data_IF_266772122442
#
_entry.id   IF_266772122442
#
_cell.length_a   1.000
_cell.length_b   1.000
_cell.length_c   1.000
_cell.angle_alpha   90.00
_cell.angle_beta   90.00
_cell.angle_gamma   90.00
#
_symmetry.space_group_name_H-M   'P 1'
#
loop_
_entity.id
_entity.type
_entity.pdbx_description
1 polymer ?
#
# COMPACT_ATOMS: atom_id res chain seq x y z
N UNK A 1 21.10 15.78 -14.88
CA UNK A 1 19.99 14.71 -14.23
C UNK A 1 18.61 14.81 -15.56
N UNK A 2 19.28 13.91 -16.39
CA UNK A 2 18.31 13.00 -17.62
C UNK A 2 17.33 12.23 -16.90
N UNK A 3 15.75 12.77 -17.21
CA UNK A 3 15.08 11.75 -16.70
C UNK A 3 14.56 11.18 -17.93
N UNK A 4 14.84 9.79 -17.73
CA UNK A 4 14.24 8.99 -18.44
C UNK A 4 12.86 8.72 -18.56
N UNK A 5 12.93 9.21 -19.30
CA UNK A 5 10.96 8.98 -19.50
C UNK A 5 11.03 7.64 -20.81
N UNK A 6 9.80 6.99 -19.93
CA UNK A 6 9.57 5.65 -20.43
C UNK A 6 9.19 5.95 -21.71
N UNK A 7 9.62 5.05 -22.81
CA UNK A 7 9.20 5.69 -24.12
C UNK A 7 7.72 5.14 -24.63
N UNK A 8 7.03 6.25 -25.44
CA UNK A 8 5.88 6.54 -25.55
C UNK A 8 5.25 5.13 -26.72
N UNK A 9 4.17 4.99 -25.78
CA UNK A 9 3.72 3.64 -26.88
C UNK A 9 3.19 3.66 -28.29
N UNK A 10 4.22 4.13 -29.14
CA UNK A 10 4.10 4.72 -30.64
C UNK A 10 3.25 3.49 -31.80
N UNK A 11 3.97 2.22 -31.43
CA UNK A 11 3.72 0.91 -32.26
C UNK A 11 1.78 0.11 -32.22
N UNK A 12 1.73 0.17 -33.13
CA UNK A 12 0.40 -0.79 -33.42
C UNK A 12 0.51 -2.35 -33.51
N UNK A 13 -0.06 -3.22 -32.12
CA UNK A 13 -0.44 -4.70 -32.76
C UNK A 13 -1.52 -4.99 -33.19
N UNK A 14 -1.66 -5.54 -34.38
CA UNK A 14 -2.75 -6.02 -35.38
C UNK A 14 -2.80 -7.58 -35.11
N UNK A 15 -3.72 -8.46 -34.59
CA UNK A 15 -3.59 -9.71 -34.38
C UNK A 15 -4.93 -10.40 -34.38
N UNK A 16 -4.95 -11.37 -35.82
CA UNK A 16 -5.59 -11.79 -36.23
C UNK A 16 -6.35 -13.52 -35.38
N UNK A 17 -7.18 -13.63 -34.95
CA UNK A 17 -8.08 -14.65 -34.38
C UNK A 17 -9.07 -15.30 -34.85
N UNK A 18 -9.53 -16.78 -34.41
CA UNK A 18 -11.26 -16.77 -34.67
C UNK A 18 -12.12 -16.26 -33.79
N UNK A 19 -12.84 -16.36 -34.44
CA UNK A 19 -14.19 -15.57 -33.50
C UNK A 19 -14.36 -15.82 -32.48
N UNK A 20 -14.59 -17.17 -32.26
CA UNK A 20 -14.72 -17.81 -30.83
C UNK A 20 -13.51 -17.41 -29.55
N UNK A 21 -12.38 -17.00 -29.93
CA UNK A 21 -11.51 -16.71 -29.41
C UNK A 21 -11.34 -15.59 -28.72
N UNK A 22 -11.88 -14.14 -30.23
CA UNK A 22 -11.82 -13.37 -29.48
C UNK A 22 -13.35 -12.87 -28.63
N UNK A 23 -14.18 -13.51 -28.93
CA UNK A 23 -15.36 -13.39 -28.19
C UNK A 23 -15.26 -14.09 -26.44
N UNK A 24 -14.16 -15.16 -26.42
CA UNK A 24 -14.19 -15.29 -24.92
C UNK A 24 -12.97 -14.83 -24.49
N UNK A 25 -12.21 -14.17 -25.21
CA UNK A 25 -11.14 -13.02 -24.72
C UNK A 25 -12.05 -11.59 -24.43
N UNK A 26 -12.61 -11.13 -25.01
CA UNK A 26 -13.25 -10.23 -24.51
C UNK A 26 -14.55 -10.06 -23.36
N UNK A 27 -15.29 -11.45 -23.58
CA UNK A 27 -15.86 -11.45 -21.88
C UNK A 27 -14.76 -11.57 -21.07
N UNK A 28 -13.88 -11.94 -20.94
CA UNK A 28 -13.10 -12.63 -19.82
C UNK A 28 -12.90 -10.76 -19.47
N UNK A 29 -12.17 -10.08 -20.52
CA UNK A 29 -11.77 -8.41 -20.16
C UNK A 29 -13.00 -7.65 -19.46
N UNK A 30 -13.72 -7.93 -19.81
CA UNK A 30 -15.41 -7.13 -19.31
C UNK A 30 -15.32 -7.50 -17.96
N UNK A 31 -15.27 -8.89 -17.60
CA UNK A 31 -15.64 -9.47 -16.08
C UNK A 31 -14.12 -9.03 -15.30
N UNK A 32 -13.50 -9.06 -15.84
CA UNK A 32 -12.33 -8.29 -15.12
C UNK A 32 -11.74 -6.83 -15.28
N UNK A 33 -12.78 -6.22 -15.34
CA UNK A 33 -12.64 -4.38 -15.72
C UNK A 33 -12.44 -3.78 -16.76
N UNK A 34 -11.32 -4.75 -17.22
CA UNK A 34 -9.88 -4.56 -17.95
C UNK A 34 -10.14 -4.17 -19.47
N UNK A 35 -9.36 -3.64 -20.01
CA UNK A 35 -9.29 -3.55 -21.61
C UNK A 35 -8.25 -4.24 -22.28
N UNK A 36 -8.76 -4.88 -23.49
CA UNK A 36 -7.96 -5.83 -24.28
C UNK A 36 -6.09 -5.40 -24.10
N UNK A 37 -6.32 -4.05 -24.89
CA UNK A 37 -4.95 -3.79 -24.87
C UNK A 37 -3.97 -3.98 -23.55
N UNK A 38 -4.60 -3.66 -22.58
CA UNK A 38 -3.98 -4.13 -21.37
C UNK A 38 -4.02 -5.28 -20.67
N UNK A 39 -4.46 -6.46 -20.86
CA UNK A 39 -4.36 -7.86 -20.97
C UNK A 39 -3.50 -8.49 -21.84
N UNK A 40 -3.77 -7.65 -22.93
CA UNK A 40 -2.26 -7.95 -24.21
C UNK A 40 -0.93 -7.50 -23.55
N UNK A 41 -1.03 -6.29 -23.10
CA UNK A 41 0.54 -5.72 -22.55
C UNK A 41 0.84 -6.64 -21.10
N UNK A 42 0.16 -6.91 -19.95
CA UNK A 42 0.32 -7.47 -19.11
C UNK A 42 1.34 -8.81 -19.64
N UNK A 43 0.38 -9.67 -20.70
CA UNK A 43 0.51 -10.85 -21.16
C UNK A 43 1.90 -11.04 -21.40
N UNK A 44 2.47 -9.97 -22.52
CA UNK A 44 3.79 -9.59 -23.15
C UNK A 44 4.69 -9.51 -22.04
N UNK A 45 4.64 -8.66 -21.30
CA UNK A 45 5.24 -8.08 -20.06
C UNK A 45 5.53 -9.52 -19.13
N UNK A 46 4.94 -10.24 -18.81
CA UNK A 46 4.73 -11.91 -18.24
C UNK A 46 6.00 -12.60 -18.96
N UNK A 47 5.44 -13.11 -20.30
CA UNK A 47 6.36 -13.78 -21.21
C UNK A 47 7.53 -12.71 -21.41
N UNK A 48 8.51 -12.10 -21.56
CA UNK A 48 9.55 -10.97 -21.52
C UNK A 48 10.03 -11.25 -19.85
N UNK A 49 9.62 -11.12 -19.12
CA UNK A 49 9.92 -11.13 -17.50
C UNK A 49 10.34 -12.35 -17.27
N UNK A 50 9.88 -13.58 -17.77
CA UNK A 50 10.25 -15.11 -17.83
C UNK A 50 9.43 -15.39 -16.59
N UNK A 51 9.80 -16.88 -15.84
CA UNK A 51 8.94 -17.48 -14.96
C UNK A 51 9.85 -16.57 -14.12
N UNK A 52 9.12 -15.83 -12.78
CA UNK A 52 10.06 -15.12 -11.52
C UNK A 52 9.88 -16.24 -10.95
N UNK A 53 11.12 -17.04 -10.77
CA UNK A 53 11.72 -17.98 -9.93
C UNK A 53 11.29 -17.77 -8.52
N UNK A 54 10.09 -17.73 -7.71
CA UNK A 54 9.97 -17.24 -7.09
C UNK A 54 11.07 -18.12 -5.80
N UNK A 55 11.66 -17.54 -5.19
CA UNK A 55 12.84 -18.30 -4.39
C UNK A 55 12.22 -19.13 -3.20
N UNK A 56 12.11 -20.85 -3.46
CA UNK A 56 11.81 -21.70 -2.59
C UNK A 56 12.37 -21.22 -1.04
N UNK A 57 12.19 -20.44 -0.76
CA UNK A 57 12.68 -20.11 0.34
C UNK A 57 12.27 -21.05 1.53
N UNK A 58 13.66 -22.60 1.83
CA UNK A 58 13.24 -23.43 2.93
C UNK A 58 12.23 -23.24 4.05
N UNK A 59 11.69 -23.97 4.57
CA UNK A 59 10.45 -23.62 5.95
C UNK A 59 11.29 -22.97 6.94
N UNK A 60 12.89 -23.83 7.03
CA UNK A 60 13.69 -23.53 8.41
C UNK A 60 14.17 -22.21 7.90
N UNK A 61 14.10 -21.26 6.71
CA UNK A 61 15.06 -20.56 6.36
C UNK A 61 13.73 -19.35 6.58
N UNK A 62 12.72 -19.65 6.94
CA UNK A 62 11.70 -18.60 7.08
C UNK A 62 11.72 -18.87 8.63
N UNK A 63 11.51 -20.03 9.22
CA UNK A 63 11.28 -20.10 10.98
C UNK A 63 12.75 -19.40 11.23
N UNK A 64 13.91 -19.19 10.81
CA UNK A 64 15.17 -18.98 11.34
C UNK A 64 15.13 -16.89 11.25
N UNK A 65 14.60 -16.55 9.89
CA UNK A 65 14.38 -15.47 9.92
C UNK A 65 13.42 -14.70 10.94
N UNK A 66 12.29 -15.61 11.06
CA UNK A 66 11.26 -14.96 12.61
C UNK A 66 11.88 -15.23 14.00
N UNK A 67 12.23 -15.58 13.97
CA UNK A 67 13.08 -16.43 15.24
C UNK A 67 14.08 -14.66 15.25
N UNK A 68 15.15 -14.21 14.64
CA UNK A 68 16.01 -13.49 14.38
C UNK A 68 15.32 -12.19 14.53
N UNK A 69 14.03 -11.87 13.70
CA UNK A 69 13.22 -10.58 14.02
C UNK A 69 12.46 -10.54 15.02
N UNK A 70 12.42 -11.49 15.92
CA UNK A 70 11.79 -11.34 17.55
C UNK A 70 12.73 -11.21 18.10
N UNK A 71 13.90 -11.25 18.52
CA UNK A 71 15.00 -11.22 19.17
C UNK A 71 15.44 -9.57 18.92
N UNK A 72 15.02 -8.88 18.07
CA UNK A 72 15.68 -7.74 17.88
C UNK A 72 14.65 -6.58 18.18
N UNK A 73 13.36 -7.25 18.38
CA UNK A 73 12.24 -6.62 18.68
C UNK A 73 12.11 -6.14 19.90
N UNK A 74 12.76 -7.27 20.40
CA UNK A 74 12.40 -7.29 22.27
C UNK A 74 13.61 -6.22 22.93
N UNK A 75 14.34 -5.86 22.13
CA UNK A 75 15.66 -4.86 22.76
C UNK A 75 14.76 -3.36 22.36
N UNK A 76 14.32 -2.77 21.80
CA UNK A 76 13.49 -1.46 21.89
C UNK A 76 12.43 -1.49 21.95
N UNK A 77 11.62 -2.24 22.77
CA UNK A 77 10.19 -2.09 23.32
C UNK A 77 9.83 -1.09 24.63
N UNK A 78 10.95 -0.73 25.33
CA UNK A 78 10.88 0.25 25.98
C UNK A 78 10.80 1.77 25.89
N UNK A 79 11.47 2.15 24.99
CA UNK A 79 11.36 3.46 24.32
C UNK A 79 9.86 3.73 23.33
N UNK A 80 9.21 2.91 23.21
CA UNK A 80 8.15 3.58 22.69
C UNK A 80 6.74 3.42 23.84
N UNK A 81 7.33 2.61 24.73
CA UNK A 81 6.26 2.70 25.93
C UNK A 81 6.06 3.87 27.06
N UNK A 82 7.43 4.83 26.82
CA UNK A 82 7.69 5.90 27.26
C UNK A 82 7.05 7.38 26.46
N UNK A 83 6.27 7.48 25.02
CA UNK A 83 5.59 8.54 24.85
C UNK A 83 3.95 8.60 25.22
N UNK A 84 3.73 6.88 25.86
CA UNK A 84 2.12 7.28 26.28
C UNK A 84 1.48 8.06 27.69
N UNK A 85 3.02 8.55 28.34
CA UNK A 85 2.64 9.37 29.31
C UNK A 85 2.50 10.66 29.29
N UNK A 86 2.66 11.49 27.81
CA UNK A 86 2.62 12.54 27.27
C UNK A 86 1.58 12.71 26.56
N UNK A 87 0.61 11.79 26.62
CA UNK A 87 -0.75 11.75 26.39
C UNK A 87 -2.14 12.25 26.44
N UNK A 88 -1.69 12.10 28.19
CA UNK A 88 -2.72 13.13 29.14
C UNK A 88 -2.23 14.41 29.13
N UNK A 89 -1.17 15.17 29.04
CA UNK A 89 -1.23 16.72 29.28
C UNK A 89 -2.26 17.11 28.15
N UNK A 90 -2.71 17.13 26.85
CA UNK A 90 -3.11 17.69 26.34
C UNK A 90 -4.72 17.50 26.76
N UNK A 91 -5.07 16.55 27.18
CA UNK A 91 -6.61 15.98 27.75
C UNK A 91 -7.02 17.39 29.12
N UNK A 92 -6.12 16.91 30.09
CA UNK A 92 -5.80 17.99 31.00
C UNK A 92 -6.01 19.96 30.82
N UNK A 93 -5.00 19.97 29.41
CA UNK A 93 -5.15 21.37 29.09
C UNK A 93 -6.36 21.77 28.16
N UNK A 94 -7.41 21.04 27.45
CA UNK A 94 -7.96 21.20 27.05
C UNK A 94 -9.35 21.22 27.87
N UNK A 95 -9.80 19.83 28.89
CA UNK A 95 -10.33 20.26 30.16
C UNK A 95 -10.53 21.31 30.90
N UNK A 96 -9.14 22.59 30.89
CA UNK A 96 -9.40 23.46 31.46
C UNK A 96 -9.87 24.64 30.60
N UNK A 97 -9.97 24.98 29.56
CA UNK A 97 -10.14 25.79 28.45
C UNK A 97 -11.43 25.76 28.27
N UNK A 98 -12.26 24.36 27.88
CA UNK A 98 -13.47 24.52 27.78
C UNK A 98 -14.20 24.35 29.35
N UNK A 99 -14.68 25.46 29.52
CA UNK A 99 -15.18 25.59 30.74
C UNK A 99 -16.95 24.73 30.69
N UNK A 100 -17.39 25.05 29.51
CA UNK A 100 -18.72 24.54 29.43
C UNK A 100 -19.42 23.12 29.33
N UNK A 101 -18.04 22.14 29.08
CA UNK A 101 -17.76 21.13 28.68
C UNK A 101 -18.64 20.47 27.42
N UNK A 102 -18.88 21.59 26.38
CA UNK A 102 -19.32 20.81 25.19
C UNK A 102 -18.59 20.26 24.18
N UNK A 103 -17.34 20.25 24.97
CA UNK A 103 -16.33 19.53 23.79
C UNK A 103 -16.15 20.26 23.06
N UNK A 104 -16.18 21.60 23.18
CA UNK A 104 -15.44 22.99 21.69
C UNK A 104 -14.48 23.69 22.87
N UNK A 105 -13.77 24.60 22.64
CA UNK A 105 -13.18 25.81 22.97
C UNK A 105 -13.08 26.71 22.00
N UNK A 106 -14.44 27.93 22.39
CA UNK A 106 -14.95 29.00 21.95
C UNK A 106 -14.10 29.93 21.99
N UNK A 107 -13.81 30.92 21.08
CA UNK A 107 -13.08 32.15 21.09
C UNK A 107 -12.92 32.99 22.46
N UNK A 108 -14.55 33.02 23.06
CA UNK A 108 -14.09 33.13 24.68
C UNK A 108 -14.00 32.64 25.41
N UNK A 109 -13.92 31.47 25.84
CA UNK A 109 -13.08 30.55 26.47
C UNK A 109 -11.53 30.48 26.15
N UNK A 110 -10.99 30.57 25.08
CA UNK A 110 -9.91 30.76 24.94
C UNK A 110 -9.09 32.22 25.51
N UNK A 111 -9.95 33.21 25.53
CA UNK A 111 -9.27 34.55 25.83
C UNK A 111 -9.92 34.92 27.13
N UNK A 112 -10.09 33.63 27.92
CA UNK A 112 -10.79 34.00 29.25
C UNK A 112 -9.83 32.96 30.40
N UNK A 113 -9.12 32.05 29.33
CA UNK A 113 -8.65 31.32 30.28
C UNK A 113 -7.11 31.32 30.07
#
# INVERSE_FOLDING_TARGET
MTRQLSPKKSETLEIRLPHQTKTAFMARCQTEGRTASEAVRRFIDGEIAGPSRRPRVSLWQAFAAAAAGLAIGAVAAPSLAQTSHAATAPRAAFDRLDRNHDGVVSYAEFRAG
#
